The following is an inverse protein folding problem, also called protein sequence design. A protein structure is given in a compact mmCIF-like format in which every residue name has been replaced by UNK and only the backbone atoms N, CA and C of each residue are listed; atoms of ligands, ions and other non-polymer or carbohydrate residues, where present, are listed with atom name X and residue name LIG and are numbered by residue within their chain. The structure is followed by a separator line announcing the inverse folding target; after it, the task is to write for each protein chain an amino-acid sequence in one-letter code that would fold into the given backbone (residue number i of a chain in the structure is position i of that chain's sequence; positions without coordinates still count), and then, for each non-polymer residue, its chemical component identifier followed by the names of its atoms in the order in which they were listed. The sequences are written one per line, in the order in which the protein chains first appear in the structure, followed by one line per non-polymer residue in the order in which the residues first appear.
data_IF_465720505572
#
_entry.id   IF_465720505572
#
_cell.length_a   1.000
_cell.length_b   1.000
_cell.length_c   1.000
_cell.angle_alpha   90.00
_cell.angle_beta   90.00
_cell.angle_gamma   90.00
#
_symmetry.space_group_name_H-M   'P 1'
#
loop_
_entity.id
_entity.type
_entity.pdbx_description
1 polymer ?
#
# COMPACT_ATOMS: atom_id res chain seq x y z
N UNK A 1 4.84 -3.81 14.08
CA UNK A 1 5.62 -4.85 13.23
C UNK A 1 7.10 -5.09 13.27
N UNK A 2 7.62 -6.49 13.82
CA UNK A 2 8.65 -6.57 13.87
C UNK A 2 9.28 -8.03 13.26
N UNK A 3 10.33 -7.80 12.52
CA UNK A 3 10.89 -9.45 12.35
C UNK A 3 12.33 -10.09 13.45
N UNK A 4 11.65 -11.44 13.72
CA UNK A 4 12.22 -12.27 14.64
C UNK A 4 13.06 -13.14 14.32
N UNK A 5 14.77 -13.05 14.07
CA UNK A 5 15.15 -13.94 13.53
C UNK A 5 15.26 -14.90 14.99
N UNK A 6 14.92 -15.21 16.00
CA UNK A 6 14.83 -16.61 17.52
C UNK A 6 14.07 -16.32 17.95
N UNK A 7 13.52 -17.42 18.48
CA UNK A 7 12.94 -17.92 19.93
C UNK A 7 12.72 -16.69 21.07
N UNK A 8 14.23 -16.09 21.15
CA UNK A 8 13.83 -15.01 22.46
C UNK A 8 13.65 -13.63 21.58
N UNK A 9 13.91 -13.34 20.45
CA UNK A 9 13.36 -12.13 20.20
C UNK A 9 11.89 -12.43 20.15
N UNK A 10 11.09 -13.38 19.24
CA UNK A 10 9.81 -13.77 19.08
C UNK A 10 9.60 -13.70 20.40
N UNK A 11 9.69 -14.15 21.84
CA UNK A 11 8.91 -14.08 22.84
C UNK A 11 9.06 -12.84 23.54
N UNK A 12 9.78 -11.94 23.73
CA UNK A 12 10.24 -10.35 23.85
C UNK A 12 9.05 -9.90 22.78
N UNK A 13 8.85 -9.95 21.34
CA UNK A 13 7.98 -9.23 20.70
C UNK A 13 6.27 -9.27 21.18
N UNK A 14 6.40 -10.87 21.84
CA UNK A 14 5.34 -11.02 21.90
C UNK A 14 4.13 -10.28 23.39
N UNK A 15 5.55 -10.33 24.06
CA UNK A 15 5.33 -9.65 25.52
C UNK A 15 5.08 -8.21 24.95
N UNK A 16 5.61 -7.85 25.04
CA UNK A 16 5.58 -6.36 23.80
C UNK A 16 4.14 -5.77 23.46
N UNK A 17 3.75 -6.76 22.54
CA UNK A 17 2.49 -6.62 22.08
C UNK A 17 1.30 -6.80 22.87
N UNK A 18 1.39 -7.32 23.62
CA UNK A 18 0.01 -7.98 24.51
C UNK A 18 0.36 -7.13 25.68
N UNK A 19 1.49 -5.94 25.78
CA UNK A 19 0.90 -4.92 26.60
C UNK A 19 0.50 -3.99 25.96
N UNK A 20 0.34 -3.56 24.52
CA UNK A 20 -0.22 -2.75 23.30
C UNK A 20 -1.58 -2.85 23.50
N UNK A 21 -1.94 -4.42 23.51
CA UNK A 21 -3.17 -4.59 23.01
C UNK A 21 -3.75 -6.20 24.04
N UNK A 22 -4.28 -6.27 25.10
CA UNK A 22 -4.60 -7.49 25.27
C UNK A 22 -5.65 -7.97 24.72
N UNK A 23 -6.87 -7.26 23.94
CA UNK A 23 -7.75 -8.21 23.09
C UNK A 23 -7.64 -8.46 21.65
N UNK A 24 -6.30 -7.55 21.27
CA UNK A 24 -6.32 -8.17 19.77
C UNK A 24 -5.31 -9.25 19.37
N UNK A 25 -5.56 -10.37 18.50
CA UNK A 25 -4.41 -11.62 18.28
C UNK A 25 -3.69 -10.79 17.23
N UNK A 26 -2.33 -11.38 17.99
CA UNK A 26 -1.47 -11.52 17.13
C UNK A 26 -0.91 -11.93 16.02
N UNK A 27 -0.72 -11.98 14.70
CA UNK A 27 -0.79 -12.02 13.55
C UNK A 27 0.92 -13.01 14.08
N UNK A 28 1.09 -13.66 12.93
CA UNK A 28 2.66 -14.20 13.01
C UNK A 28 2.64 -14.76 11.55
N UNK A 29 3.29 -14.41 11.00
CA UNK A 29 3.65 -14.75 9.41
C UNK A 29 5.22 -15.58 9.12
N UNK A 30 5.23 -16.33 8.38
CA UNK A 30 6.56 -16.40 7.75
C UNK A 30 7.21 -15.41 6.99
N UNK A 31 8.56 -14.82 6.89
CA UNK A 31 9.22 -14.00 6.26
C UNK A 31 10.14 -14.48 5.24
N UNK A 32 9.72 -13.70 4.05
CA UNK A 32 9.96 -14.27 2.70
C UNK A 32 10.96 -13.66 2.06
N UNK A 33 12.14 -13.63 2.35
CA UNK A 33 13.48 -13.45 1.85
C UNK A 33 13.63 -12.91 0.29
N UNK A 34 13.79 -11.92 0.19
CA UNK A 34 14.24 -11.28 -1.50
C UNK A 34 12.63 -11.21 -2.38
N UNK A 35 11.96 -11.40 -1.40
CA UNK A 35 10.00 -10.94 -2.23
C UNK A 35 10.05 -9.04 -1.81
N UNK A 36 9.68 -8.77 -2.88
CA UNK A 36 9.44 -7.33 -3.41
C UNK A 36 7.66 -7.22 -2.83
N UNK A 37 7.52 -5.92 -1.68
CA UNK A 37 6.49 -5.32 -1.89
C UNK A 37 5.61 -4.37 -2.58
N UNK A 38 4.54 -4.78 -3.18
CA UNK A 38 3.47 -4.13 -4.51
C UNK A 38 2.08 -3.92 -3.71
N UNK A 39 1.73 -2.62 -3.21
CA UNK A 39 0.39 -1.57 -2.68
C UNK A 39 -0.15 -1.31 -4.30
N UNK A 40 -1.46 -1.40 -3.72
CA UNK A 40 -2.44 -1.13 -4.69
C UNK A 40 -3.07 0.23 -3.87
N UNK A 41 -3.19 1.15 -4.09
CA UNK A 41 -4.53 2.32 -4.23
C UNK A 41 -5.26 2.30 -5.13
N UNK A 42 -6.82 1.59 -4.33
CA UNK A 42 -8.15 1.56 -5.21
C UNK A 42 -9.22 2.17 -5.08
N UNK A 43 -10.16 2.94 -5.52
CA UNK A 43 -11.47 3.19 -5.09
C UNK A 43 -12.63 2.22 -5.84
N UNK A 44 -13.01 1.63 -5.22
CA UNK A 44 -14.30 0.74 -5.05
C UNK A 44 -16.11 1.30 -4.72
N UNK A 45 -16.55 0.60 -5.73
CA UNK A 45 -18.09 1.01 -5.59
C UNK A 45 -18.96 -0.35 -5.63
N UNK A 46 -19.88 -0.59 -4.73
CA UNK A 46 -20.19 -2.03 -4.31
C UNK A 46 -19.64 -2.84 -4.53
N UNK A 47 -17.87 -3.30 -4.02
CA UNK A 47 -17.47 -4.61 -4.44
C UNK A 47 -16.83 -4.57 -5.99
N UNK A 48 -16.89 -3.23 -6.82
CA UNK A 48 -16.27 -3.10 -8.44
C UNK A 48 -15.53 -2.12 -8.11
N UNK A 49 -14.14 -2.56 -8.31
CA UNK A 49 -12.83 -1.35 -8.51
C UNK A 49 -13.37 -0.91 -9.69
N UNK A 50 -13.43 0.92 -9.40
CA UNK A 50 -13.69 2.20 -10.57
C UNK A 50 -11.85 2.51 -10.69
N UNK A 51 -11.36 2.66 -10.07
CA UNK A 51 -10.05 3.61 -10.00
C UNK A 51 -8.71 2.81 -9.43
N UNK A 52 -7.88 2.31 -10.08
CA UNK A 52 -6.81 2.18 -9.29
C UNK A 52 -4.85 2.86 -9.27
N UNK A 53 -4.37 2.50 -8.55
CA UNK A 53 -2.86 2.34 -8.84
C UNK A 53 -1.87 1.42 -8.26
N UNK A 54 -0.35 0.75 -9.15
CA UNK A 54 -0.07 -0.13 -8.42
C UNK A 54 1.03 0.46 -8.26
N UNK A 55 2.00 0.30 -7.02
CA UNK A 55 3.11 0.74 -7.00
C UNK A 55 3.83 -0.26 -6.11
N UNK A 56 5.34 -0.03 -6.29
CA UNK A 56 6.20 -1.12 -6.55
C UNK A 56 7.36 -0.39 -5.11
N UNK A 57 7.37 -1.47 -4.03
CA UNK A 57 8.40 -1.04 -2.99
C UNK A 57 10.32 -0.89 -3.81
N UNK A 58 10.65 -0.24 -3.38
CA UNK A 58 12.10 -0.13 -3.96
C UNK A 58 12.88 -1.11 -3.09
N UNK A 59 12.79 -1.34 -1.41
CA UNK A 59 13.33 -2.19 -0.44
C UNK A 59 12.78 -3.18 -0.77
N UNK A 60 13.22 -4.51 -0.11
CA UNK A 60 12.51 -5.68 -0.05
C UNK A 60 11.80 -5.34 0.96
N UNK A 61 10.69 -6.93 0.96
CA UNK A 61 9.68 -7.03 2.09
C UNK A 61 10.61 -6.89 3.28
N UNK A 62 9.91 -6.25 4.76
CA UNK A 62 10.56 -6.08 5.75
C UNK A 62 11.09 -4.83 6.03
N UNK A 63 10.81 -3.77 5.07
CA UNK A 63 10.99 -2.53 5.63
C UNK A 63 9.49 -1.87 5.80
N UNK A 64 9.37 -1.57 6.65
CA UNK A 64 7.86 -0.81 6.78
C UNK A 64 7.43 0.21 5.43
N UNK A 65 6.20 -0.01 4.90
CA UNK A 65 6.21 0.77 3.58
C UNK A 65 5.67 2.00 3.97
N UNK A 66 5.83 2.61 5.11
CA UNK A 66 5.81 4.22 5.53
C UNK A 66 7.71 5.10 5.29
N UNK A 67 8.25 4.09 5.19
CA UNK A 67 9.85 4.35 5.78
C UNK A 67 10.48 3.93 3.90
N UNK A 68 9.36 2.38 3.39
CA UNK A 68 10.06 2.29 2.10
C UNK A 68 9.75 3.61 0.86
N UNK A 69 10.77 3.59 -0.15
CA UNK A 69 10.80 4.06 -1.47
C UNK A 69 9.51 3.66 -2.43
N UNK A 70 8.74 4.46 -3.03
CA UNK A 70 7.71 3.78 -3.67
C UNK A 70 8.43 4.16 -5.03
N UNK A 71 7.87 3.24 -5.98
CA UNK A 71 7.73 3.33 -7.40
C UNK A 71 7.08 3.57 -8.00
N UNK A 72 6.46 4.21 -9.06
CA UNK A 72 5.35 4.25 -10.42
C UNK A 72 5.53 4.94 -11.34
N UNK A 73 5.69 4.19 -13.11
CA UNK A 73 4.85 2.66 -12.75
C UNK A 73 6.03 1.61 -11.70
N UNK A 74 5.06 0.25 -11.70
CA UNK A 74 6.50 -0.89 -11.18
C UNK A 74 7.45 -1.32 -12.39
N UNK A 75 8.38 -1.60 -11.85
CA UNK A 75 9.53 -1.70 -12.64
C UNK A 75 10.41 -3.03 -12.60
N UNK A 76 10.44 -3.66 -11.90
CA UNK A 76 10.88 -5.08 -11.73
C UNK A 76 9.98 -6.15 -11.40
N UNK A 77 8.47 -5.80 -11.68
CA UNK A 77 7.41 -6.76 -11.19
C UNK A 77 6.81 -7.68 -12.95
N UNK A 78 6.83 -9.06 -12.88
CA UNK A 78 6.57 -9.37 -13.74
C UNK A 78 4.61 -8.95 -14.43
N UNK A 79 4.44 -9.24 -15.44
CA UNK A 79 3.04 -8.62 -16.11
C UNK A 79 2.29 -9.98 -15.48
N UNK A 80 2.84 -10.91 -15.45
CA UNK A 80 1.85 -12.11 -14.42
C UNK A 80 1.84 -11.82 -13.16
N UNK A 81 2.63 -11.53 -12.92
CA UNK A 81 2.37 -11.26 -11.22
C UNK A 81 1.39 -10.09 -10.93
N UNK A 82 1.73 -8.87 -11.91
CA UNK A 82 0.88 -7.34 -12.05
C UNK A 82 -1.10 -8.35 -12.26
N UNK A 83 -1.12 -9.08 -13.06
CA UNK A 83 -2.08 -10.08 -13.26
C UNK A 83 -3.08 -10.44 -12.18
N UNK A 84 -1.90 -11.39 -11.69
CA UNK A 84 -2.32 -11.75 -10.00
C UNK A 84 -3.22 -10.78 -9.21
N UNK A 85 -2.22 -9.96 -9.24
CA UNK A 85 -2.42 -8.31 -7.78
C UNK A 85 -3.53 -7.69 -8.38
N UNK A 86 -3.92 -7.83 -9.68
CA UNK A 86 -5.06 -6.87 -9.55
C UNK A 86 -6.39 -8.04 -9.80
N UNK A 87 -6.16 -9.29 -10.08
CA UNK A 87 -7.50 -10.30 -9.79
C UNK A 87 -7.69 -10.29 -8.36
N UNK A 88 -6.94 -10.16 -7.41
CA UNK A 88 -6.59 -10.46 -5.82
C UNK A 88 -7.49 -9.60 -5.38
N UNK A 89 -6.77 -8.01 -6.40
CA UNK A 89 -7.57 -6.80 -5.43
C UNK A 89 -8.90 -6.65 -5.77
N UNK A 90 -9.60 -7.05 -6.97
CA UNK A 90 -10.98 -7.14 -7.33
C UNK A 90 -11.99 -8.27 -6.71
N UNK A 91 -11.14 -9.34 -6.10
CA UNK A 91 -11.74 -10.63 -5.29
C UNK A 91 -11.85 -9.66 -3.82
N UNK A 92 -10.80 -9.43 -3.48
CA UNK A 92 -10.67 -8.57 -1.81
C UNK A 92 -12.34 -7.35 -1.74
N UNK A 93 -12.49 -6.50 -3.15
CA UNK A 93 -13.14 -5.51 -3.14
C UNK A 93 -14.79 -6.22 -2.82
N UNK A 94 -14.87 -7.20 -3.51
CA UNK A 94 -15.74 -7.77 -4.24
C UNK A 94 -16.65 -8.63 -2.44
N UNK A 95 -15.66 -9.43 -2.23
CA UNK A 95 -15.81 -10.23 -1.00
C UNK A 95 -16.40 -8.95 0.46
N UNK A 96 -15.48 -8.23 0.09
CA UNK A 96 -16.01 -6.51 1.34
C UNK A 96 -16.85 -5.85 0.91
N UNK A 97 -17.84 -6.01 -0.33
CA UNK A 97 -18.14 -5.21 -0.38
C UNK A 97 -18.24 -3.70 -0.78
N UNK A 98 -16.82 -3.26 -0.65
CA UNK A 98 -16.33 -2.07 -0.59
C UNK A 98 -17.08 -0.83 -1.69
N UNK A 99 -17.53 0.50 -1.18
CA UNK A 99 -17.63 1.50 -1.36
C UNK A 99 -16.79 2.39 -0.97
N UNK A 100 -16.09 2.51 -1.33
CA UNK A 100 -14.72 4.11 -0.97
C UNK A 100 -13.53 3.64 -1.40
N UNK A 101 -12.19 4.58 -1.04
CA UNK A 101 -11.28 4.51 -0.83
C UNK A 101 -11.01 3.07 -0.49
N UNK A 102 -9.77 2.24 -0.56
CA UNK A 102 -9.09 1.25 -0.06
C UNK A 102 -7.28 0.29 -0.47
N UNK A 103 -6.77 0.53 0.27
CA UNK A 103 -5.01 -0.24 0.25
C UNK A 103 -5.17 -1.37 0.34
N UNK A 104 -4.66 -2.15 -0.59
CA UNK A 104 -4.34 -3.56 -0.36
C UNK A 104 -2.37 -3.60 -0.50
N UNK A 105 -1.83 -4.40 0.33
CA UNK A 105 -0.64 -5.13 0.46
C UNK A 105 -0.28 -6.24 0.20
N UNK A 106 0.74 -6.51 -0.92
CA UNK A 106 1.44 -7.66 -1.64
C UNK A 106 2.75 -8.44 -1.50
N UNK A 107 3.10 -9.44 -0.82
CA UNK A 107 4.11 -9.86 -1.07
C UNK A 107 4.54 -10.46 -2.88
N UNK A 108 5.35 -10.25 -3.41
CA UNK A 108 5.41 -10.42 -4.90
C UNK A 108 7.20 -10.98 -4.70
N UNK A 109 7.38 -12.65 -5.45
CA UNK A 109 8.45 -12.90 -5.45
C UNK A 109 8.36 -14.24 -7.07
N UNK A 110 8.94 -13.58 -7.77
CA UNK A 110 9.03 -13.64 -8.92
C UNK A 110 7.68 -13.90 -9.68
N UNK A 111 6.61 -14.69 -9.97
CA UNK A 111 5.20 -15.38 -9.94
C UNK A 111 3.92 -14.89 -9.07
N UNK A 112 4.72 -15.48 -7.68
CA UNK A 112 4.15 -15.72 -6.75
C UNK A 112 3.38 -14.59 -6.01
N UNK A 113 2.26 -14.63 -5.59
CA UNK A 113 1.17 -13.31 -4.72
C UNK A 113 1.01 -13.69 -3.89
N UNK A 114 1.28 -13.07 -3.03
CA UNK A 114 0.81 -12.91 -1.45
C UNK A 114 -0.04 -11.76 -0.92
N UNK A 115 -1.30 -12.39 -0.59
CA UNK A 115 -1.68 -10.71 0.25
C UNK A 115 -0.92 -10.36 1.57
N UNK A 116 -0.91 -9.46 1.98
CA UNK A 116 -0.23 -9.04 3.27
C UNK A 116 -1.60 -8.60 3.86
N UNK A 117 -1.98 -7.77 3.70
CA UNK A 117 -3.31 -6.70 4.68
C UNK A 117 -4.00 -6.39 3.57
N UNK A 118 -5.21 -5.45 3.88
CA UNK A 118 -5.86 -4.43 3.11
C UNK A 118 -6.83 -3.67 4.31
N UNK A 119 -6.23 -2.27 4.01
CA UNK A 119 -6.80 -1.38 4.89
C UNK A 119 -8.15 -0.40 4.08
N UNK A 120 -9.12 -0.55 4.70
CA UNK A 120 -10.31 -0.10 4.14
C UNK A 120 -10.94 1.34 4.85
N UNK A 121 -9.72 2.23 3.69
CA UNK A 121 -9.41 3.65 4.16
C UNK A 121 -8.46 4.40 3.24
N UNK A 122 -7.95 5.62 2.58
CA UNK A 122 -7.53 5.88 2.24
C UNK A 122 -6.26 5.49 2.82
N UNK A 123 -5.03 5.92 2.33
CA UNK A 123 -3.63 5.24 2.53
C UNK A 123 -3.13 6.81 2.53
N UNK A 124 -1.69 6.57 2.99
CA UNK A 124 -0.84 7.88 2.91
C UNK A 124 -0.21 8.08 0.88
N UNK A 125 -0.04 7.10 0.56
CA UNK A 125 0.48 7.30 -0.83
C UNK A 125 -0.75 7.51 -1.70
N UNK A 126 -2.44 7.30 -1.86
CA UNK A 126 -2.89 8.32 -2.18
C UNK A 126 -2.64 9.43 -2.77
N UNK A 127 -2.31 10.54 -2.11
CA UNK A 127 -2.09 11.74 -2.51
C UNK A 127 -0.33 11.52 -3.99
N UNK A 128 0.37 10.91 -3.53
CA UNK A 128 1.82 10.30 -3.99
C UNK A 128 0.93 9.97 -5.92
N UNK A 129 0.27 8.75 -5.46
CA UNK A 129 -0.33 8.25 -6.82
C UNK A 129 -0.69 9.14 -7.28
N UNK A 130 -1.72 9.87 -6.85
CA UNK A 130 -2.99 11.30 -7.51
C UNK A 130 -2.10 12.07 -8.48
N UNK A 131 -1.51 12.51 -8.08
CA UNK A 131 -0.10 13.34 -8.48
C UNK A 131 0.63 12.69 -9.82
N UNK A 132 0.68 11.39 -9.23
CA UNK A 132 1.49 11.15 -10.70
C UNK A 132 0.72 10.33 -11.57
N UNK A 133 -0.25 9.94 -11.44
CA UNK A 133 -1.18 9.44 -12.71
C UNK A 133 -2.09 10.76 -12.97
N UNK A 134 -2.20 11.87 -12.75
CA UNK A 134 -2.92 12.76 -12.98
C UNK A 134 -4.41 12.74 -12.69
N UNK A 135 -4.56 11.80 -12.20
CA UNK A 135 -5.93 11.33 -11.38
C UNK A 135 -6.49 11.93 -9.75
N UNK A 136 -7.26 12.16 -9.43
CA UNK A 136 -7.20 12.70 -8.10
C UNK A 136 -8.35 11.61 -7.75
N UNK A 137 -7.95 10.53 -6.87
CA UNK A 137 -8.43 9.31 -6.23
C UNK A 137 -9.44 10.00 -5.11
N UNK A 138 -8.38 10.76 -5.01
CA UNK A 138 -9.81 11.07 -3.07
C UNK A 138 -11.05 12.16 -3.40
N UNK A 139 -11.25 12.77 -4.96
CA UNK A 139 -12.31 12.99 -5.21
C UNK A 139 -12.50 12.04 -6.20
N UNK A 140 -12.43 10.95 -6.60
CA UNK A 140 -13.14 10.06 -7.20
C UNK A 140 -13.66 9.52 -5.56
N UNK A 141 -13.16 8.91 -4.97
CA UNK A 141 -14.00 8.14 -3.83
C UNK A 141 -15.03 8.82 -2.63
N UNK A 142 -14.61 10.20 -2.77
CA UNK A 142 -15.52 11.13 -2.22
C UNK A 142 -16.73 10.75 -2.80
N UNK A 143 -16.92 11.21 -4.03
CA UNK A 143 -17.82 11.32 -5.52
C UNK A 143 -18.68 9.74 -4.88
N UNK A 144 -17.98 8.40 -4.89
CA UNK A 144 -18.53 7.17 -4.64
C UNK A 144 -19.23 6.92 -3.45
N UNK A 145 -18.47 7.47 -1.99
CA UNK A 145 -19.56 7.77 -0.89
C UNK A 145 -20.54 8.92 -0.94
N UNK A 146 -20.71 9.55 -1.57
CA UNK A 146 -21.92 10.16 -1.84
C UNK A 146 -22.96 10.08 -2.37
N UNK A 147 -22.23 8.95 -3.27
CA UNK A 147 -23.93 8.21 -4.17
C UNK A 147 -23.71 9.17 -5.70
N UNK A 148 -22.40 9.44 -5.82
CA UNK A 148 -22.70 10.93 -6.88
C UNK A 148 -22.13 9.44 -8.24
N UNK A 149 -22.66 9.90 -9.75
CA UNK A 149 -22.57 9.28 -10.81
C UNK A 149 -20.82 9.98 -11.11
N UNK A 150 -19.91 8.77 -11.75
CA UNK A 150 -18.89 9.04 -11.87
C UNK A 150 -18.93 8.61 -13.75
N UNK A 151 -17.74 9.23 -14.18
CA UNK A 151 -17.54 8.82 -15.44
C UNK A 151 -16.74 7.99 -15.56
N UNK A 152 -16.87 6.87 -16.01
CA UNK A 152 -15.79 5.40 -15.53
C UNK A 152 -14.79 5.53 -16.97
N UNK A 153 -15.03 5.93 -17.95
CA UNK A 153 -14.07 5.98 -18.82
C UNK A 153 -12.90 6.94 -19.22
N UNK A 154 -12.60 7.70 -17.86
CA UNK A 154 -11.82 9.09 -17.54
C UNK A 154 -10.79 7.93 -16.75
N UNK A 155 -11.15 7.27 -15.84
CA UNK A 155 -10.65 6.61 -14.78
C UNK A 155 -9.82 5.37 -15.17
N UNK A 156 -8.20 5.43 -13.80
CA UNK A 156 -7.36 4.25 -14.09
C UNK A 156 -7.97 2.63 -14.12
N UNK A 157 -9.11 2.02 -14.22
CA UNK A 157 -9.47 0.62 -14.22
C UNK A 157 -8.31 -0.32 -14.39
N UNK A 158 -8.62 -1.55 -13.61
CA UNK A 158 -7.71 -2.48 -13.67
C UNK A 158 -7.35 -3.31 -15.16
N UNK A 159 -8.50 -2.79 -16.18
CA UNK A 159 -8.57 -3.51 -17.11
C UNK A 159 -7.80 -2.22 -18.15
N UNK A 160 -7.78 -1.02 -17.88
CA UNK A 160 -7.07 0.22 -18.33
C UNK A 160 -6.39 0.99 -17.55
N UNK A 161 -5.39 0.82 -17.49
CA UNK A 161 -4.33 1.41 -15.96
C UNK A 161 -3.80 2.45 -16.56
N UNK A 162 -4.06 3.77 -15.96
CA UNK A 162 -3.11 4.88 -16.57
C UNK A 162 -1.48 4.93 -15.86
N UNK A 163 -0.80 4.53 -17.41
CA UNK A 163 0.97 4.22 -16.97
C UNK A 163 1.33 5.73 -17.26
N UNK A 164 2.43 5.96 -16.68
CA UNK A 164 2.98 7.16 -16.70
C UNK A 164 4.35 6.89 -18.06
N UNK A 165 4.78 7.20 -19.47
CA UNK A 165 5.13 7.00 -20.52
C UNK A 165 6.59 7.52 -20.66
N UNK A 166 6.19 8.62 -19.99
CA UNK A 166 7.67 9.85 -20.18
C UNK A 166 8.19 10.02 -18.78
N UNK A 167 7.60 9.49 -17.47
CA UNK A 167 8.54 9.91 -16.19
C UNK A 167 8.04 8.35 -15.51
N UNK A 168 8.76 8.60 -14.21
CA UNK A 168 8.94 7.57 -13.39
C UNK A 168 8.40 8.33 -12.10
N UNK A 169 7.59 8.34 -11.53
CA UNK A 169 7.17 9.00 -10.05
C UNK A 169 8.13 8.04 -9.00
N UNK A 170 8.75 8.83 -8.04
CA UNK A 170 9.48 7.90 -7.21
C UNK A 170 8.70 9.04 -5.52
N UNK A 171 8.63 8.07 -5.09
CA UNK A 171 8.50 9.09 -2.72
C UNK A 171 9.52 8.03 -2.49
N UNK A 172 10.68 8.99 -2.09
CA UNK A 172 11.47 8.66 -0.80
C UNK A 172 10.51 9.21 0.71
N UNK A 173 10.90 8.39 1.87
CA UNK A 173 11.01 8.63 2.81
C UNK A 173 11.86 9.82 3.63
N UNK A 174 11.34 10.75 4.43
CA UNK A 174 12.47 11.59 5.04
C UNK A 174 12.51 10.95 6.76
N UNK A 175 13.90 10.17 6.97
CA UNK A 175 13.51 9.93 8.85
C UNK A 175 14.58 11.44 9.42
N UNK A 176 13.76 11.74 10.35
CA UNK A 176 14.96 12.23 11.50
C UNK A 176 16.10 11.83 12.04
N UNK A 177 17.28 11.29 11.35
CA UNK A 177 17.69 10.63 12.15
C UNK A 177 19.05 11.62 12.95
N UNK A 178 18.85 13.30 12.78
CA UNK A 178 19.44 14.41 12.93
C UNK A 178 18.49 15.04 13.95
N UNK A 179 17.30 15.04 14.93
CA UNK A 179 17.17 16.36 15.83
C UNK A 179 17.09 15.83 16.92
N UNK A 180 18.49 15.61 17.62
CA UNK A 180 18.96 15.28 19.21
C UNK A 180 19.84 16.23 19.69
N UNK A 181 20.78 17.14 18.67
CA UNK A 181 21.72 18.46 19.18
C UNK A 181 21.81 19.65 18.90
N UNK A 182 20.59 20.24 18.31
CA UNK A 182 20.29 21.64 18.43
C UNK A 182 19.25 22.08 18.10
N UNK A 183 17.92 21.57 19.11
CA UNK A 183 17.04 22.23 19.66
C UNK A 183 17.75 22.76 20.75
N UNK A 184 18.56 23.43 21.19
CA UNK A 184 18.27 24.24 22.18
C UNK A 184 18.70 25.54 22.21
N UNK A 185 18.91 26.50 21.26
CA UNK A 185 18.45 27.85 20.98
C UNK A 185 17.86 28.55 20.36
N UNK A 186 17.76 30.22 21.38
CA UNK A 186 16.75 30.93 20.51
C UNK A 186 15.13 30.54 20.49
N UNK A 187 14.30 30.61 21.25
CA UNK A 187 13.21 31.08 21.39
C UNK A 187 13.15 32.94 22.82
N UNK A 188 13.34 33.78 21.91
CA UNK A 188 12.79 35.36 22.70
C UNK A 188 11.54 34.81 22.65
#
# INVERSE_FOLDING_TARGET
MNVAYGEEEMKRFLEEATQVSQEHPVVITKFILGAREVEVDAVAKSGKVLAHAITEHVEDAGVHSGDATLILPTQTISQGALEKVKTATRKIAKAFEISGPFNTQFLVKGNDVMVIECNLRASRSFPFVSKTIGVDLINVATRVMVGETLNESVLPTLENPIIPVDYVGIKVSVCCVCVCVCCHFYAF
#
